data_IF_958033597988
#
_entry.id   IF_958033597988
#
_cell.length_a   1.000
_cell.length_b   1.000
_cell.length_c   1.000
_cell.angle_alpha   90.00
_cell.angle_beta   90.00
_cell.angle_gamma   90.00
#
_symmetry.space_group_name_H-M   'P 1'
#
loop_
_entity.id
_entity.type
_entity.pdbx_description
1 polymer ?
#
# COMPACT_ATOMS: atom_id res chain seq x y z
N UNK A 1 -3.19 -18.94 -24.21
CA UNK A 1 -2.89 -18.48 -22.59
C UNK A 1 -1.65 -17.93 -22.74
N UNK A 2 -0.23 -17.24 -23.27
CA UNK A 2 0.90 -16.59 -23.12
C UNK A 2 -0.21 -15.00 -23.22
N UNK A 3 -0.84 -14.38 -24.15
CA UNK A 3 -1.38 -13.33 -24.04
C UNK A 3 -1.73 -12.86 -23.04
N UNK A 4 -2.57 -13.59 -22.12
CA UNK A 4 -3.77 -13.49 -20.99
C UNK A 4 -2.32 -13.53 -19.50
N UNK A 5 -1.54 -14.42 -19.99
CA UNK A 5 -0.52 -14.24 -18.83
C UNK A 5 0.42 -12.67 -19.24
N UNK A 6 0.55 -12.10 -20.38
CA UNK A 6 1.35 -11.16 -20.44
C UNK A 6 0.23 -9.71 -19.96
N UNK A 7 -0.96 -9.86 -20.38
CA UNK A 7 -1.85 -9.14 -20.21
C UNK A 7 -2.18 -8.90 -17.88
N UNK A 8 -2.11 -9.96 -17.51
CA UNK A 8 -2.24 -9.98 -16.12
C UNK A 8 -0.88 -9.51 -15.36
N UNK A 9 0.48 -9.79 -16.18
CA UNK A 9 1.60 -9.33 -15.50
C UNK A 9 1.83 -8.21 -15.59
N UNK A 10 1.52 -6.98 -17.04
CA UNK A 10 1.15 -5.63 -16.95
C UNK A 10 0.41 -5.10 -15.99
N UNK A 11 -0.32 -5.80 -16.26
CA UNK A 11 -2.12 -4.74 -15.45
C UNK A 11 -1.26 -4.80 -14.21
N UNK A 12 -0.85 -5.90 -13.48
CA UNK A 12 -0.84 -6.43 -12.13
C UNK A 12 0.21 -5.66 -11.57
N UNK A 13 1.67 -5.26 -12.32
CA UNK A 13 2.61 -4.66 -12.23
C UNK A 13 2.14 -3.16 -11.94
N UNK A 14 1.51 -2.66 -13.36
CA UNK A 14 1.08 -1.79 -13.08
C UNK A 14 0.09 -1.20 -11.77
N UNK A 15 -0.58 -2.29 -11.30
CA UNK A 15 -1.77 -2.18 -10.45
C UNK A 15 -0.97 -2.03 -8.80
N UNK A 16 0.08 -3.08 -9.05
CA UNK A 16 0.69 -3.12 -7.89
C UNK A 16 1.45 -2.26 -7.45
N UNK A 17 2.16 -1.71 -8.16
CA UNK A 17 3.15 -0.33 -7.67
C UNK A 17 2.92 0.92 -8.33
N UNK A 18 1.75 1.18 -9.06
CA UNK A 18 1.41 2.88 -9.46
C UNK A 18 0.16 3.26 -9.66
N UNK A 19 -0.89 1.77 -9.11
CA UNK A 19 -2.16 2.22 -9.12
C UNK A 19 -2.73 3.21 -7.98
N UNK A 20 -3.34 3.93 -8.23
CA UNK A 20 -4.00 4.90 -7.27
C UNK A 20 -4.68 3.82 -6.12
N UNK A 21 -5.77 2.91 -6.30
CA UNK A 21 -6.50 1.99 -5.53
C UNK A 21 -5.69 1.11 -5.14
N UNK A 22 -4.05 0.56 -5.65
CA UNK A 22 -3.57 -0.48 -5.19
C UNK A 22 -1.58 -0.33 -4.95
N UNK A 23 -1.26 0.69 -5.24
CA UNK A 23 -0.19 0.85 -5.53
C UNK A 23 0.66 0.62 -4.04
N UNK A 24 1.82 -0.22 -4.00
CA UNK A 24 2.50 -0.25 -2.37
C UNK A 24 3.46 1.09 -1.82
N UNK A 25 3.82 1.85 -2.66
CA UNK A 25 4.33 3.05 -2.47
C UNK A 25 3.01 4.04 -2.31
N UNK A 26 1.96 4.13 -2.89
CA UNK A 26 0.80 5.26 -2.53
C UNK A 26 0.25 4.99 -0.84
N UNK A 27 0.34 4.10 -0.98
CA UNK A 27 -0.25 3.39 0.44
C UNK A 27 0.78 3.28 1.68
N UNK A 28 2.21 3.16 1.44
CA UNK A 28 3.34 2.89 2.29
C UNK A 28 4.19 3.75 1.53
N UNK A 29 4.27 5.27 1.58
CA UNK A 29 5.33 6.12 1.47
C UNK A 29 6.82 5.56 1.52
N UNK A 30 7.14 5.50 2.68
CA UNK A 30 7.95 5.12 3.08
C UNK A 30 9.07 3.95 2.17
N UNK A 31 8.35 3.14 1.61
CA UNK A 31 9.07 2.14 1.42
C UNK A 31 9.50 2.51 -0.06
N UNK A 32 9.22 3.48 -0.48
CA UNK A 32 9.94 4.37 -1.33
C UNK A 32 11.37 4.48 -1.29
N UNK A 33 12.25 4.45 0.01
CA UNK A 33 13.35 4.46 0.73
C UNK A 33 13.92 3.53 0.39
N UNK A 34 13.48 2.15 0.11
CA UNK A 34 14.29 0.68 -0.06
C UNK A 34 14.73 1.09 -1.71
N UNK A 35 14.52 1.82 -2.55
CA UNK A 35 15.24 1.98 -3.87
C UNK A 35 16.35 2.50 -3.65
N UNK A 36 16.83 3.88 -3.49
CA UNK A 36 18.14 4.07 -2.95
C UNK A 36 18.81 3.67 -1.43
N UNK A 37 18.12 2.75 -0.93
CA UNK A 37 18.98 2.03 0.16
C UNK A 37 19.04 0.64 -0.28
N UNK A 38 18.63 -0.24 -1.42
CA UNK A 38 19.24 -1.10 -1.86
C UNK A 38 20.13 -0.51 -2.61
N UNK A 39 20.30 0.47 -3.47
CA UNK A 39 21.82 0.96 -3.93
C UNK A 39 22.98 1.05 -2.94
N UNK A 40 22.77 1.58 -1.75
CA UNK A 40 23.74 1.39 -0.97
C UNK A 40 23.80 0.36 -0.04
N UNK A 41 23.16 -0.87 0.17
CA UNK A 41 23.97 -1.69 1.03
C UNK A 41 23.65 -2.37 0.04
N UNK A 42 23.86 -2.70 -1.95
CA UNK A 42 24.81 -3.36 -2.76
C UNK A 42 26.11 -3.03 -2.66
N UNK A 43 26.10 -1.60 -2.20
CA UNK A 43 27.43 -0.89 -2.75
C UNK A 43 28.62 -0.54 -1.70
N UNK A 44 27.90 -1.10 -0.18
CA UNK A 44 28.44 -0.36 0.69
C UNK A 44 28.42 -1.44 2.20
N UNK A 45 27.54 -2.62 1.67
CA UNK A 45 27.26 -3.56 2.74
C UNK A 45 27.55 -5.28 2.35
N UNK A 46 26.43 -5.62 2.02
CA UNK A 46 26.89 -7.07 1.54
C UNK A 46 25.99 -7.09 0.05
N UNK A 47 26.60 -7.36 -1.13
CA UNK A 47 26.77 -7.46 -2.47
C UNK A 47 25.60 -8.61 -2.36
N UNK A 48 26.14 -9.43 -2.00
CA UNK A 48 25.41 -10.86 -1.99
C UNK A 48 24.27 -10.80 -1.34
N UNK A 49 23.88 -10.80 -0.52
CA UNK A 49 22.77 -10.55 0.34
C UNK A 49 21.70 -9.56 -0.14
N UNK A 50 22.24 -8.56 -0.76
CA UNK A 50 21.24 -7.52 -1.60
C UNK A 50 20.86 -8.18 -2.53
N UNK A 51 21.51 -8.74 -3.53
CA UNK A 51 21.55 -9.58 -4.78
C UNK A 51 20.01 -10.47 -4.20
N UNK A 52 20.69 -11.66 -3.41
CA UNK A 52 18.84 -12.51 -2.54
C UNK A 52 17.94 -11.88 -2.48
N UNK A 53 18.10 -10.53 -2.11
CA UNK A 53 17.22 -10.12 -1.50
C UNK A 53 16.28 -9.41 -2.36
N UNK A 54 16.95 -8.69 -3.23
CA UNK A 54 16.25 -8.13 -4.75
C UNK A 54 15.51 -9.01 -5.66
N UNK A 55 16.05 -10.09 -5.82
CA UNK A 55 15.70 -11.59 -6.27
C UNK A 55 14.41 -12.07 -5.25
N UNK A 56 14.50 -12.34 -4.12
CA UNK A 56 13.02 -12.64 -3.67
C UNK A 56 11.83 -11.53 -3.57
N UNK A 57 12.06 -10.34 -3.76
CA UNK A 57 11.63 -8.97 -3.98
C UNK A 57 11.09 -9.16 -5.06
N UNK A 58 11.88 -9.09 -6.15
CA UNK A 58 11.33 -9.32 -7.53
C UNK A 58 10.54 -10.36 -8.13
N UNK A 59 11.10 -11.80 -7.74
CA UNK A 59 10.32 -12.94 -7.99
C UNK A 59 9.03 -12.93 -7.56
N UNK A 60 8.69 -12.44 -6.18
CA UNK A 60 7.64 -12.81 -5.20
C UNK A 60 6.59 -11.22 -6.12
N UNK A 61 7.02 -10.02 -6.82
CA UNK A 61 6.15 -9.12 -7.17
C UNK A 61 5.85 -9.35 -8.34
N UNK A 62 6.56 -10.25 -9.43
CA UNK A 62 6.56 -10.68 -10.80
C UNK A 62 5.15 -11.97 -10.48
N UNK A 63 5.85 -13.17 -8.98
CA UNK A 63 4.08 -13.97 -9.03
C UNK A 63 3.22 -13.22 -8.84
N UNK A 64 3.18 -12.71 -7.86
CA UNK A 64 1.32 -11.53 -7.78
C UNK A 64 0.99 -11.06 -8.43
N UNK A 65 1.89 -10.86 -9.43
CA UNK A 65 1.27 -9.50 -10.42
C UNK A 65 0.96 -10.71 -11.70
N UNK A 66 1.38 -11.79 -11.83
CA UNK A 66 1.04 -12.76 -12.70
C UNK A 66 -0.34 -13.81 -12.22
N UNK A 67 -0.64 -13.17 -11.52
CA UNK A 67 -1.96 -14.05 -10.92
C UNK A 67 -2.75 -13.03 -11.09
N UNK A 68 -4.28 -14.06 -11.78
CA UNK A 68 -5.40 -13.23 -12.11
C UNK A 68 -6.36 -12.32 -11.08
N UNK A 69 -5.88 -12.83 -9.72
CA UNK A 69 -6.34 -11.62 -8.62
C UNK A 69 -4.95 -10.96 -7.64
N UNK A 70 -4.18 -10.45 -8.61
CA UNK A 70 -3.37 -9.69 -8.33
C UNK A 70 -3.93 -8.29 -7.19
N UNK A 71 -4.66 -8.34 -7.46
CA UNK A 71 -5.25 -6.93 -6.88
C UNK A 71 -5.43 -7.48 -5.51
N UNK A 72 -6.13 -8.34 -5.06
CA UNK A 72 -6.29 -8.93 -3.71
C UNK A 72 -7.76 -8.54 -3.59
N UNK A 73 -8.82 -8.37 -4.26
CA UNK A 73 -9.92 -8.39 -4.11
C UNK A 73 -10.56 -7.39 -3.00
N UNK A 74 -11.77 -7.78 -2.30
CA UNK A 74 -11.57 -6.43 -1.36
C UNK A 74 -10.71 -6.33 -0.09
N UNK A 75 -9.60 -5.53 -0.53
CA UNK A 75 -8.66 -5.11 1.00
C UNK A 75 -8.31 -4.01 0.50
N UNK A 76 -8.08 -3.56 1.56
CA UNK A 76 -6.88 -2.26 1.47
C UNK A 76 -5.59 -2.63 1.35
N UNK A 77 -5.30 -1.69 -0.14
CA UNK A 77 -3.99 -1.32 -0.82
C UNK A 77 -3.56 -2.91 -1.62
N UNK A 78 -2.64 -2.93 -1.24
CA UNK A 78 -1.64 -4.18 -1.66
C UNK A 78 -1.30 -5.26 -0.78
N UNK A 79 -2.19 -5.73 -0.25
CA UNK A 79 -2.30 -6.89 1.26
C UNK A 79 -1.11 -7.92 0.25
N UNK A 80 -1.52 -7.84 -0.33
CA UNK A 80 -0.50 -9.32 -1.13
C UNK A 80 1.14 -9.14 -1.06
N UNK A 81 1.49 -7.74 -0.81
CA UNK A 81 3.00 -7.24 -1.05
C UNK A 81 3.44 -6.94 0.67
N UNK A 82 2.06 -7.65 1.41
CA UNK A 82 2.52 -7.28 2.35
C UNK A 82 3.89 -8.52 3.32
N UNK A 83 4.03 -9.78 2.41
CA UNK A 83 4.96 -10.59 3.37
C UNK A 83 6.60 -10.09 2.64
N UNK A 84 6.34 -8.69 1.59
CA UNK A 84 7.93 -8.69 1.18
C UNK A 84 8.28 -6.97 2.19
N UNK A 85 7.45 -6.69 2.66
CA UNK A 85 7.85 -5.53 3.83
C UNK A 85 8.81 -5.53 4.66
N UNK A 86 9.06 -7.00 5.47
CA UNK A 86 10.20 -7.26 6.16
C UNK A 86 11.83 -6.72 5.47
N UNK A 87 10.98 -7.52 4.43
CA UNK A 87 12.65 -7.57 2.93
C UNK A 87 13.28 -5.76 2.64
N UNK A 88 11.83 -5.30 2.01
CA UNK A 88 12.12 -3.70 1.71
C UNK A 88 12.83 -3.16 2.81
N UNK A 89 12.36 -3.34 4.56
CA UNK A 89 13.28 -3.33 5.70
C UNK A 89 14.68 -2.82 5.61
N UNK A 90 15.07 -3.96 5.66
CA UNK A 90 16.78 -4.40 5.42
C UNK A 90 17.30 -3.27 4.53
N UNK A 91 16.41 -2.80 3.16
CA UNK A 91 16.50 -1.87 2.47
C UNK A 91 16.47 -0.65 2.98
N UNK A 92 15.77 -0.08 4.09
CA UNK A 92 15.48 1.12 4.34
C UNK A 92 16.51 1.86 5.12
N UNK A 93 17.00 0.45 6.09
CA UNK A 93 17.78 0.70 6.95
C UNK A 93 19.23 1.48 6.94
N UNK A 94 19.55 1.26 5.98
CA UNK A 94 21.10 1.98 5.80
C UNK A 94 20.72 3.64 5.18
N UNK A 95 19.58 3.82 4.70
CA UNK A 95 19.03 5.16 4.35
C UNK A 95 18.97 5.84 5.61
N UNK A 96 17.97 5.11 6.41
CA UNK A 96 17.88 5.82 8.21
C UNK A 96 19.42 5.93 8.60
N UNK A 97 20.68 5.10 8.88
CA UNK A 97 21.77 5.43 9.47
C UNK A 97 22.68 6.36 8.42
N UNK A 98 22.41 6.76 7.57
CA UNK A 98 23.03 8.09 6.36
C UNK A 98 22.26 9.12 6.79
N UNK A 99 21.24 9.14 7.17
CA UNK A 99 19.86 10.15 7.45
C UNK A 99 19.92 10.84 9.16
N UNK A 100 20.13 10.19 9.82
CA UNK A 100 20.54 10.18 11.02
C UNK A 100 21.82 12.00 11.62
N UNK A 101 22.51 11.82 10.92
CA UNK A 101 23.10 13.33 10.53
C UNK A 101 22.86 14.13 9.48
N UNK A 102 21.96 13.71 9.00
CA UNK A 102 21.48 15.06 7.52
C UNK A 102 19.95 15.07 8.26
N UNK A 103 19.88 16.58 8.47
CA UNK A 103 18.32 16.84 8.96
C UNK A 103 17.51 16.95 7.89
N UNK A 104 18.21 17.39 6.80
CA UNK A 104 16.99 17.41 5.45
C UNK A 104 16.15 16.12 5.32
N UNK A 105 17.20 15.20 5.25
CA UNK A 105 17.40 13.73 4.89
C UNK A 105 16.17 13.28 6.34
N UNK A 106 16.48 13.06 7.44
CA UNK A 106 15.71 12.81 8.31
C UNK A 106 14.28 13.28 8.15
N UNK A 107 13.77 14.73 7.93
CA UNK A 107 12.72 15.51 7.77
C UNK A 107 12.12 14.79 6.48
N UNK A 108 13.07 14.67 5.46
CA UNK A 108 11.89 13.72 4.83
C UNK A 108 11.66 12.30 5.36
N UNK A 109 11.97 11.57 5.62
CA UNK A 109 11.63 10.13 6.21
C UNK A 109 10.44 10.45 7.05
N UNK A 110 10.50 11.75 8.18
CA UNK A 110 9.48 11.69 8.64
C UNK A 110 8.50 12.22 7.91
N UNK A 111 8.40 12.97 6.96
CA UNK A 111 7.48 13.38 6.27
C UNK A 111 6.65 12.36 5.30
N UNK A 112 7.49 11.05 4.78
CA UNK A 112 7.11 9.79 4.00
C UNK A 112 6.48 8.72 5.04
N UNK A 113 6.69 8.90 6.61
CA UNK A 113 6.33 8.18 7.32
C UNK A 113 5.07 8.59 8.11
N UNK A 114 5.11 9.89 8.17
CA UNK A 114 3.87 11.02 8.44
C UNK A 114 2.54 10.79 7.36
N UNK A 115 3.01 10.81 6.37
CA UNK A 115 2.26 10.34 5.06
C UNK A 115 1.40 8.82 5.14
N UNK A 116 2.27 8.25 5.19
CA UNK A 116 1.99 6.78 5.03
C UNK A 116 1.34 6.67 6.48
N UNK A 117 1.42 7.12 7.96
CA UNK A 117 0.55 6.92 9.01
C UNK A 117 -0.67 7.70 9.13
N UNK A 118 -1.07 8.60 7.53
CA UNK A 118 -2.41 9.02 7.80
C UNK A 118 -3.07 8.68 6.45
N UNK A 119 -2.46 7.62 5.88
CA UNK A 119 -3.23 6.88 5.24
C UNK A 119 -3.75 5.70 5.66
N UNK A 120 -2.98 4.94 6.92
CA UNK A 120 -3.13 3.51 7.87
C UNK A 120 -4.54 4.65 8.63
N UNK A 121 -4.42 5.32 9.06
CA UNK A 121 -5.07 6.39 9.79
C UNK A 121 -6.78 6.67 9.00
N UNK A 122 -6.80 6.79 7.72
CA UNK A 122 -7.72 6.79 7.04
C UNK A 122 -8.45 5.66 6.86
N UNK A 123 -7.57 4.77 6.36
CA UNK A 123 -8.34 3.26 6.74
C UNK A 123 -8.93 3.05 7.73
N UNK A 124 -8.30 3.37 9.12
CA UNK A 124 -9.10 2.80 10.11
C UNK A 124 -9.86 3.67 10.74
N UNK A 125 -10.09 5.35 10.25
CA UNK A 125 -11.58 5.80 10.88
C UNK A 125 -12.80 5.56 9.79
N UNK A 126 -12.77 4.68 9.32
CA UNK A 126 -14.35 3.91 8.86
C UNK A 126 -14.05 2.76 8.20
N UNK A 127 -14.60 1.35 7.96
CA UNK A 127 -14.57 0.70 7.61
C UNK A 127 -14.46 0.62 5.83
N UNK A 128 -13.39 0.28 5.27
CA UNK A 128 -12.82 0.37 3.91
C UNK A 128 -13.62 -0.50 3.22
N UNK A 129 -13.86 -1.55 3.43
CA UNK A 129 -14.84 -2.64 2.97
C UNK A 129 -16.47 -2.37 3.15
N UNK A 130 -17.09 -1.71 4.23
CA UNK A 130 -18.22 -1.27 3.69
C UNK A 130 -18.53 -0.05 2.90
N UNK A 131 -17.92 0.78 2.78
CA UNK A 131 -17.59 2.24 2.18
C UNK A 131 -17.32 1.50 1.01
N UNK A 132 -16.36 0.76 0.66
CA UNK A 132 -16.83 -0.47 -1.28
C UNK A 132 -17.54 -0.61 -1.28
N UNK A 133 -18.28 -1.38 -0.44
CA UNK A 133 -19.38 -2.07 -0.87
C UNK A 133 -20.53 -1.24 -1.15
N UNK A 134 -20.68 -0.24 -0.52
CA UNK A 134 -21.90 1.08 -1.16
C UNK A 134 -21.35 2.00 -1.89
N UNK A 135 -19.97 2.21 -2.05
CA UNK A 135 -19.91 2.61 -3.51
C UNK A 135 -20.00 1.55 -4.86
N UNK A 136 -19.29 0.43 -4.96
CA UNK A 136 -19.33 -0.81 -6.08
C UNK A 136 -21.06 -1.62 -6.15
N UNK A 137 -21.37 -1.91 -4.92
CA UNK A 137 -22.69 -2.99 -5.20
C UNK A 137 -23.90 -1.83 -5.08
N UNK A 138 -24.17 -0.87 -4.14
CA UNK A 138 -25.05 -0.08 -4.01
C UNK A 138 -24.83 0.63 -4.96
N UNK A 139 -24.16 1.31 -5.21
CA UNK A 139 -23.66 2.43 -6.01
C UNK A 139 -23.85 2.02 -7.68
N UNK A 140 -22.90 3.11 -8.13
CA UNK A 140 -22.93 3.36 -9.67
C UNK A 140 -21.48 3.17 -10.35
N UNK A 141 -20.66 2.86 -9.08
CA UNK A 141 -19.13 2.76 -9.62
C UNK A 141 -18.11 1.31 -10.30
N UNK A 142 -17.90 1.34 -10.81
CA UNK A 142 -17.16 0.28 -11.29
C UNK A 142 -15.83 -0.20 -10.53
N UNK A 143 -16.04 -1.89 -10.21
CA UNK A 143 -14.82 -1.99 -9.19
C UNK A 143 -13.56 -1.32 -9.75
N UNK A 144 -13.19 -2.23 -11.18
CA UNK A 144 -12.42 -1.62 -11.95
C UNK A 144 -11.74 -0.25 -11.99
N UNK A 145 -12.54 0.56 -11.61
CA UNK A 145 -12.15 2.49 -11.84
C UNK A 145 -11.95 2.48 -10.35
N UNK A 146 -12.19 1.47 -9.18
CA UNK A 146 -11.41 1.86 -8.03
C UNK A 146 -10.08 1.37 -8.18
N UNK A 147 -9.51 0.78 -9.03
CA UNK A 147 -7.83 0.68 -9.21
C UNK A 147 -7.33 1.26 -9.91
N UNK A 148 -7.91 1.68 -10.78
CA UNK A 148 -7.00 3.01 -11.90
C UNK A 148 -7.23 4.04 -12.09
N UNK A 149 -8.87 4.28 -11.41
CA UNK A 149 -9.35 6.06 -11.60
C UNK A 149 -8.60 6.82 -10.10
N UNK A 150 -8.49 7.81 -10.17
CA UNK A 150 -7.83 8.88 -8.91
C UNK A 150 -9.32 9.08 -7.94
N UNK A 151 -10.44 9.58 -9.15
CA UNK A 151 -11.93 9.99 -7.83
C UNK A 151 -12.10 8.77 -7.59
N UNK A 152 -12.24 7.77 -8.11
CA UNK A 152 -12.82 6.71 -7.46
C UNK A 152 -12.00 5.85 -6.86
N UNK A 153 -11.03 6.15 -6.56
CA UNK A 153 -9.57 4.95 -5.87
C UNK A 153 -10.04 5.02 -3.93
N UNK A 154 -9.78 4.04 -3.44
CA UNK A 154 -10.44 3.27 -1.93
C UNK A 154 -9.86 4.66 -1.59
N UNK A 155 -8.86 5.25 -1.43
CA UNK A 155 -8.50 6.40 -0.21
C UNK A 155 -9.14 7.58 -1.08
N UNK A 156 -9.70 8.09 -2.31
CA UNK A 156 -10.40 8.61 -2.32
C UNK A 156 -12.02 8.54 -1.69
N UNK A 157 -12.64 7.51 -2.24
CA UNK A 157 -14.12 6.81 -1.23
C UNK A 157 -14.15 7.02 0.31
N UNK A 158 -12.98 6.39 0.67
CA UNK A 158 -12.52 6.87 2.30
C UNK A 158 -12.85 8.48 3.00
N UNK A 159 -11.87 9.39 1.98
CA UNK A 159 -12.26 10.44 2.30
C UNK A 159 -13.26 11.08 2.20
N UNK A 160 -14.31 10.54 1.01
CA UNK A 160 -15.48 11.07 1.14
C UNK A 160 -16.20 10.47 2.22
N UNK A 161 -16.53 9.78 2.38
CA UNK A 161 -16.90 9.28 3.68
C UNK A 161 -17.43 9.66 4.86
N UNK A 162 -15.79 10.23 5.24
CA UNK A 162 -15.72 11.00 6.50
C UNK A 162 -16.01 12.56 6.65
N UNK A 163 -16.79 13.11 5.36
CA UNK A 163 -17.87 14.18 5.09
C UNK A 163 -18.93 13.94 6.44
N UNK A 164 -19.42 12.48 6.39
CA UNK A 164 -20.80 12.22 7.04
C UNK A 164 -20.27 11.03 8.54
N UNK A 165 -19.13 11.61 8.89
CA UNK A 165 -18.32 10.26 9.87
C UNK A 165 -18.81 10.44 11.42
N UNK A 166 -19.26 8.92 11.55
CA UNK A 166 -19.30 8.93 13.37
C UNK A 166 -18.89 7.90 13.80
N UNK A 167 -18.45 7.82 15.14
CA UNK A 167 -18.11 6.94 15.59
C UNK A 167 -18.22 5.50 15.98
N UNK A 168 -19.29 5.22 15.25
CA UNK A 168 -20.30 4.47 15.10
C UNK A 168 -19.46 3.27 13.56
N UNK A 169 -18.88 4.41 12.55
CA UNK A 169 -18.10 4.06 11.38
C UNK A 169 -16.83 3.48 11.74
N UNK A 170 -16.22 3.41 12.82
CA UNK A 170 -14.81 3.29 13.38
C UNK A 170 -14.63 1.47 12.66
N UNK A 171 -13.50 1.32 12.08
CA UNK A 171 -13.68 -0.09 11.55
C UNK A 171 -13.13 -0.92 13.02
N UNK A 172 -12.30 -0.57 14.10
CA UNK A 172 -12.66 -1.29 15.42
C UNK A 172 -13.73 -1.56 15.85
N UNK A 173 -14.24 -2.61 15.83
CA UNK A 173 -15.52 -3.21 16.31
C UNK A 173 -15.20 -3.08 18.09
N UNK A 174 -14.09 -3.31 18.66
CA UNK A 174 -13.93 -3.43 20.13
C UNK A 174 -14.27 -2.07 20.44
N UNK A 175 -13.51 -0.84 19.57
CA UNK A 175 -13.86 0.91 19.99
C UNK A 175 -15.51 0.99 19.78
N UNK A 176 -15.70 0.88 18.71
CA UNK A 176 -16.97 1.02 18.87
C UNK A 176 -18.31 0.43 20.02
N UNK A 177 -17.68 -1.22 20.22
CA UNK A 177 -18.74 -1.34 21.46
C UNK A 177 -18.26 -0.63 22.47
N UNK A 178 -17.31 -0.41 23.06
CA UNK A 178 -16.88 0.89 23.98
C UNK A 178 -17.13 2.16 23.99
N UNK A 179 -17.04 2.83 23.06
CA UNK A 179 -17.57 4.55 23.09
C UNK A 179 -18.29 4.88 22.48
N UNK A 180 -19.50 3.69 21.51
CA UNK A 180 -20.85 3.99 21.15
C UNK A 180 -21.84 3.37 22.00
N UNK A 181 -22.78 3.56 22.51
CA UNK A 181 -24.09 2.53 22.30
C UNK A 181 -24.59 2.29 20.42
N UNK A 182 -23.77 1.71 19.56
CA UNK A 182 -23.76 1.73 18.77
C UNK A 182 -24.56 0.21 18.41
N UNK A 183 -25.82 0.61 18.11
CA UNK A 183 -26.59 -0.43 17.90
C UNK A 183 -26.58 -1.24 16.68
#
# INVERSE_FOLDING_TARGET
FCDLLNLFLLLGLAGTLFSPGRSIFLYSPILCLAIPGAWIFFNKKDKSLSIVCAAIILTYVLTISSWHAWDGGWSWGSRLLTPIIPILGIFIAPVLESAWHRKRDFLLIIILAGLGLCIQLLALSCDPIKNLVDAVVYGNIKYEETLFTLKHSWAAIQLKSLAHWNLCDIDAYTIRQWIGNCQ
#
